data_IF_852003435163
#
_entry.id   IF_852003435163
#
_cell.length_a   1.000
_cell.length_b   1.000
_cell.length_c   1.000
_cell.angle_alpha   90.00
_cell.angle_beta   90.00
_cell.angle_gamma   90.00
#
_symmetry.space_group_name_H-M   'P 1'
#
loop_
_entity.id
_entity.type
_entity.pdbx_description
1 polymer ?
#
# COMPACT_ATOMS: atom_id res chain seq x y z
N UNK A 1 -55.67 -33.97 -5.76
CA UNK A 1 -54.52 -33.51 -4.92
C UNK A 1 -53.15 -33.52 -5.62
N UNK A 2 -52.99 -34.79 -6.28
CA UNK A 2 -51.68 -35.15 -7.09
C UNK A 2 -51.01 -33.72 -7.71
N UNK A 3 -51.71 -33.33 -8.82
CA UNK A 3 -51.49 -32.16 -9.71
C UNK A 3 -51.16 -30.95 -9.43
N UNK A 4 -51.97 -30.30 -8.30
CA UNK A 4 -51.46 -28.68 -7.39
C UNK A 4 -50.13 -29.07 -6.92
N UNK A 5 -49.81 -30.07 -5.69
CA UNK A 5 -49.02 -29.98 -4.91
C UNK A 5 -47.64 -30.39 -5.84
N UNK A 6 -47.76 -31.06 -7.45
CA UNK A 6 -46.82 -31.16 -8.00
C UNK A 6 -46.49 -29.97 -8.79
N UNK A 7 -47.07 -29.54 -9.14
CA UNK A 7 -47.08 -27.80 -9.39
C UNK A 7 -46.60 -26.45 -8.18
N UNK A 8 -46.80 -26.49 -7.33
CA UNK A 8 -46.27 -25.57 -6.07
C UNK A 8 -44.91 -26.26 -5.53
N UNK A 9 -44.41 -27.27 -6.06
CA UNK A 9 -43.15 -28.05 -5.47
C UNK A 9 -41.85 -27.69 -6.85
N UNK A 10 -42.96 -27.60 -7.91
CA UNK A 10 -42.08 -27.42 -9.18
C UNK A 10 -41.18 -25.88 -9.09
N UNK A 11 -42.28 -25.45 -9.17
CA UNK A 11 -42.07 -23.26 -8.71
C UNK A 11 -41.38 -23.15 -7.19
N UNK A 12 -41.30 -23.90 -6.52
CA UNK A 12 -40.74 -23.39 -5.95
C UNK A 12 -39.32 -24.01 -5.53
N UNK A 13 -38.89 -25.38 -6.77
CA UNK A 13 -37.58 -25.73 -7.14
C UNK A 13 -37.34 -24.90 -7.91
N UNK A 14 -37.82 -24.06 -8.80
CA UNK A 14 -37.48 -23.56 -9.79
C UNK A 14 -36.93 -22.01 -9.10
N UNK A 15 -37.69 -21.41 -8.10
CA UNK A 15 -37.39 -20.66 -7.25
C UNK A 15 -36.18 -20.65 -6.52
N UNK A 16 -35.74 -21.40 -5.89
CA UNK A 16 -34.40 -22.05 -5.24
C UNK A 16 -33.43 -21.71 -6.36
N UNK A 17 -33.32 -22.55 -7.47
CA UNK A 17 -32.53 -22.49 -8.70
C UNK A 17 -31.96 -21.37 -8.78
N UNK A 18 -32.73 -20.23 -9.14
CA UNK A 18 -32.88 -19.06 -9.54
C UNK A 18 -31.89 -17.92 -8.62
N UNK A 19 -31.89 -18.47 -7.35
CA UNK A 19 -31.32 -17.45 -6.49
C UNK A 19 -29.77 -18.21 -6.08
N UNK A 20 -29.27 -19.39 -6.44
CA UNK A 20 -28.11 -19.75 -6.79
C UNK A 20 -27.51 -19.55 -7.99
N UNK A 21 -27.65 -18.67 -8.88
CA UNK A 21 -26.74 -17.77 -9.89
C UNK A 21 -26.77 -16.09 -10.15
N UNK A 22 -27.59 -15.68 -8.38
CA UNK A 22 -26.69 -14.29 -8.13
C UNK A 22 -25.57 -14.28 -7.86
N UNK A 23 -24.28 -14.89 -7.92
CA UNK A 23 -23.35 -14.43 -8.05
C UNK A 23 -22.81 -14.46 -9.24
N UNK A 24 -22.90 -13.84 -9.91
CA UNK A 24 -22.10 -12.89 -11.21
C UNK A 24 -20.49 -12.70 -10.11
N UNK A 25 -19.36 -13.14 -10.31
CA UNK A 25 -17.98 -12.82 -9.75
C UNK A 25 -17.91 -11.42 -11.30
N UNK A 26 -18.68 -10.75 -11.20
CA UNK A 26 -17.67 -9.50 -11.90
C UNK A 26 -16.41 -9.54 -11.52
N UNK A 27 -15.62 -10.39 -11.79
CA UNK A 27 -13.82 -10.43 -11.84
C UNK A 27 -12.82 -9.30 -12.23
N UNK A 28 -13.73 -8.11 -12.49
CA UNK A 28 -13.48 -6.85 -12.00
C UNK A 28 -13.75 -6.02 -10.80
N UNK A 29 -14.31 -6.28 -9.84
CA UNK A 29 -14.62 -5.94 -8.73
C UNK A 29 -13.92 -6.25 -7.39
N UNK A 30 -12.47 -5.05 -7.50
CA UNK A 30 -11.87 -5.37 -6.27
C UNK A 30 -10.31 -5.48 -6.81
N UNK A 31 -10.11 -5.37 -8.51
CA UNK A 31 -8.80 -5.11 -9.05
C UNK A 31 -8.18 -3.52 -9.00
N UNK A 32 -7.46 -3.58 -7.86
CA UNK A 32 -7.35 -1.74 -8.16
C UNK A 32 -5.56 -2.25 -8.64
N UNK A 33 -5.67 -1.13 -9.55
CA UNK A 33 -4.40 -0.87 -10.63
C UNK A 33 -3.22 -0.55 -9.37
N UNK A 34 -2.02 -1.06 -10.03
CA UNK A 34 -0.34 -1.04 -9.25
C UNK A 34 -0.40 0.87 -8.98
N UNK A 35 0.10 1.31 -8.16
CA UNK A 35 0.48 2.77 -7.56
C UNK A 35 1.56 2.82 -8.62
N UNK A 36 1.34 3.81 -9.17
CA UNK A 36 2.59 4.43 -9.84
C UNK A 36 3.19 5.95 -9.48
N UNK A 37 4.80 5.64 -9.79
CA UNK A 37 5.51 6.77 -9.19
C UNK A 37 6.48 7.75 -10.18
N UNK A 38 6.75 8.71 -9.75
CA UNK A 38 7.51 9.77 -10.44
C UNK A 38 8.65 10.27 -9.63
N UNK A 39 9.43 10.67 -9.61
CA UNK A 39 10.93 11.23 -9.39
C UNK A 39 11.66 11.97 -10.01
N UNK A 40 12.20 12.99 -9.51
CA UNK A 40 13.42 13.88 -9.92
C UNK A 40 14.76 13.27 -10.42
N UNK A 41 14.50 12.18 -9.98
CA UNK A 41 16.01 11.00 -10.71
C UNK A 41 15.69 9.78 -11.31
N UNK A 42 16.43 9.06 -11.99
CA UNK A 42 16.62 8.34 -13.08
C UNK A 42 16.11 7.25 -11.92
N UNK A 43 15.47 6.26 -13.14
CA UNK A 43 15.44 4.88 -12.78
C UNK A 43 14.40 4.72 -11.49
N UNK A 44 13.88 3.30 -10.87
CA UNK A 44 12.78 3.24 -10.86
C UNK A 44 12.89 4.04 -8.99
N UNK A 45 11.39 4.96 -9.31
CA UNK A 45 11.56 5.80 -8.24
C UNK A 45 11.25 5.04 -6.85
N UNK A 46 10.79 3.92 -6.65
CA UNK A 46 10.72 3.24 -5.41
C UNK A 46 11.94 2.44 -4.96
N UNK A 47 12.91 2.45 -5.77
CA UNK A 47 14.19 1.74 -4.99
C UNK A 47 15.34 3.42 -5.40
N UNK A 48 15.67 3.68 -4.21
CA UNK A 48 16.58 4.79 -3.63
C UNK A 48 18.15 4.45 -2.96
N UNK A 49 18.92 4.56 -3.72
CA UNK A 49 19.87 4.39 -3.61
C UNK A 49 20.93 5.87 -2.91
N UNK A 50 20.88 5.66 -1.52
CA UNK A 50 21.49 7.21 -0.86
C UNK A 50 22.90 6.93 -0.73
N UNK A 51 23.64 7.94 -1.17
CA UNK A 51 24.82 8.35 -0.21
C UNK A 51 25.35 8.62 1.31
N UNK A 52 26.14 8.35 1.99
CA UNK A 52 26.67 8.08 3.45
C UNK A 52 25.88 10.11 4.35
N UNK A 53 26.31 10.94 3.09
CA UNK A 53 26.33 12.12 3.45
C UNK A 53 24.19 12.14 3.50
N UNK A 54 23.59 11.20 3.17
CA UNK A 54 21.87 11.69 3.71
C UNK A 54 21.65 12.44 2.57
N UNK A 55 20.17 13.13 2.59
CA UNK A 55 19.48 14.35 1.95
C UNK A 55 18.03 13.84 1.94
N UNK A 56 17.32 14.64 1.36
CA UNK A 56 15.98 14.57 0.97
C UNK A 56 15.70 13.59 -0.26
N UNK A 57 14.41 12.54 -0.37
CA UNK A 57 14.50 12.16 -1.34
C UNK A 57 12.70 12.58 -1.78
N UNK A 58 12.70 12.67 -2.84
CA UNK A 58 11.08 13.20 -3.42
C UNK A 58 10.79 11.93 -4.16
N UNK A 59 9.46 11.17 -3.75
CA UNK A 59 8.79 10.76 -4.75
C UNK A 59 7.21 10.84 -4.73
N UNK A 60 6.41 10.82 -6.33
CA UNK A 60 5.03 11.23 -6.10
C UNK A 60 4.33 10.36 -6.35
N UNK A 61 3.35 9.62 -5.90
CA UNK A 61 2.28 8.88 -6.58
C UNK A 61 1.25 9.50 -7.91
N UNK A 62 1.24 9.39 -8.99
CA UNK A 62 0.49 9.55 -9.91
C UNK A 62 -0.78 9.45 -9.72
N UNK A 63 -1.30 8.50 -9.57
CA UNK A 63 -2.62 7.43 -10.09
C UNK A 63 -3.73 7.57 -8.76
N UNK A 64 -3.11 7.73 -7.71
CA UNK A 64 -3.94 7.79 -6.33
C UNK A 64 -3.81 9.11 -5.39
N UNK A 65 -5.23 9.44 -4.75
CA UNK A 65 -4.83 11.36 -4.34
C UNK A 65 -4.70 10.75 -2.74
N UNK A 66 -3.86 11.10 -1.95
CA UNK A 66 -3.29 10.84 -0.85
C UNK A 66 -3.24 9.50 -0.22
N UNK A 67 -1.88 8.62 -0.66
CA UNK A 67 -1.74 7.61 -0.31
C UNK A 67 -0.89 7.87 0.96
N UNK A 68 -0.97 6.96 2.14
CA UNK A 68 -0.01 7.41 3.56
C UNK A 68 0.53 6.25 3.54
N UNK A 69 1.61 6.52 5.20
CA UNK A 69 2.49 5.41 5.37
C UNK A 69 1.63 4.52 6.30
N UNK A 70 1.82 2.95 5.99
CA UNK A 70 1.74 1.94 6.41
C UNK A 70 2.46 1.52 7.65
N UNK A 71 3.52 1.23 7.09
CA UNK A 71 4.98 1.73 8.40
C UNK A 71 6.20 1.34 7.68
N UNK A 72 7.46 1.58 8.33
CA UNK A 72 8.32 1.51 7.68
C UNK A 72 9.87 1.32 8.87
N UNK A 73 10.28 -0.04 7.81
CA UNK A 73 10.71 -0.90 8.60
C UNK A 73 12.40 -0.58 8.06
N UNK A 74 13.30 -0.91 9.23
CA UNK A 74 15.07 -0.49 9.49
C UNK A 74 15.43 -2.16 10.27
N UNK A 75 16.52 -2.49 10.01
CA UNK A 75 17.02 -3.85 10.59
C UNK A 75 16.56 -4.29 11.39
N UNK A 76 16.12 -3.00 12.58
CA UNK A 76 16.62 -3.40 14.15
C UNK A 76 14.80 -3.13 14.78
N UNK A 77 14.27 -2.09 13.69
CA UNK A 77 13.07 -1.76 14.23
C UNK A 77 11.64 -1.59 12.63
N UNK A 78 10.74 -1.49 13.20
CA UNK A 78 9.43 -1.32 12.37
C UNK A 78 8.36 -0.55 13.13
N UNK A 79 8.15 0.43 12.68
CA UNK A 79 7.29 1.33 13.13
C UNK A 79 6.01 1.65 12.18
N UNK A 80 4.69 1.22 12.59
CA UNK A 80 3.44 1.25 12.17
C UNK A 80 2.69 2.90 12.18
N UNK A 81 2.29 3.21 11.65
CA UNK A 81 1.98 4.59 11.37
C UNK A 81 0.42 4.34 12.00
N UNK A 82 -0.04 3.45 12.52
CA UNK A 82 -1.40 3.07 13.65
C UNK A 82 -0.60 3.93 15.06
N UNK A 83 0.48 3.44 15.44
CA UNK A 83 1.20 3.73 16.60
C UNK A 83 0.60 5.14 17.49
N UNK A 84 1.04 5.28 18.35
CA UNK A 84 0.04 6.37 19.47
C UNK A 84 0.74 7.26 19.39
N UNK A 85 2.25 7.00 18.93
CA UNK A 85 3.26 8.18 18.99
C UNK A 85 3.56 8.66 17.33
N UNK A 86 2.67 8.14 16.17
CA UNK A 86 3.21 8.42 15.22
C UNK A 86 1.88 8.24 14.15
N UNK A 87 1.92 9.23 12.91
CA UNK A 87 0.64 8.86 12.21
C UNK A 87 1.07 8.28 10.93
N UNK A 88 -0.14 8.17 10.22
CA UNK A 88 0.01 7.58 9.09
C UNK A 88 0.40 8.57 7.67
N UNK A 89 1.12 9.71 8.07
CA UNK A 89 1.20 10.72 7.29
C UNK A 89 2.71 11.05 7.64
N UNK A 90 3.46 10.62 9.14
CA UNK A 90 4.36 11.04 9.36
C UNK A 90 5.39 10.18 10.63
N UNK A 91 5.99 9.56 9.97
CA UNK A 91 6.88 8.58 10.24
C UNK A 91 8.68 9.02 10.65
N UNK A 92 8.94 9.56 12.01
CA UNK A 92 10.51 10.01 12.09
C UNK A 92 10.97 8.78 13.18
N UNK A 93 12.04 8.48 13.04
CA UNK A 93 13.42 7.85 13.94
C UNK A 93 14.43 7.80 13.79
N UNK A 94 15.33 7.52 15.16
CA UNK A 94 16.62 7.59 14.79
C UNK A 94 17.43 8.45 13.75
N UNK A 95 17.12 8.15 12.39
CA UNK A 95 18.36 8.45 11.39
C UNK A 95 17.77 8.63 10.09
N UNK A 96 15.96 8.50 10.27
CA UNK A 96 15.17 8.71 8.81
C UNK A 96 13.92 9.48 9.42
N UNK A 97 13.25 10.35 8.31
CA UNK A 97 11.64 11.16 8.74
C UNK A 97 11.03 10.89 7.39
N UNK A 98 10.18 10.17 7.44
CA UNK A 98 9.08 9.77 6.32
C UNK A 98 8.00 10.61 6.41
N UNK A 99 7.89 11.73 5.35
CA UNK A 99 6.54 12.45 5.52
C UNK A 99 5.67 12.69 4.30
N UNK A 100 4.16 11.87 4.30
CA UNK A 100 3.24 11.54 3.31
C UNK A 100 2.62 13.06 3.03
N UNK A 101 2.60 13.77 2.12
CA UNK A 101 2.10 15.15 2.09
C UNK A 101 1.03 15.23 0.73
N UNK A 102 0.01 15.13 0.73
CA UNK A 102 -0.98 14.65 -0.72
C UNK A 102 -0.46 13.34 -0.76
N UNK A 103 -0.04 13.46 -2.30
CA UNK A 103 0.42 12.21 -2.88
C UNK A 103 2.01 12.28 -3.15
N UNK A 104 2.84 13.06 -2.30
CA UNK A 104 4.17 12.70 -2.06
C UNK A 104 4.70 12.29 -1.13
N UNK A 105 5.55 11.66 -1.09
CA UNK A 105 6.90 11.62 0.02
C UNK A 105 8.09 11.98 -0.03
N UNK A 106 7.97 12.32 0.93
CA UNK A 106 9.61 13.32 1.67
C UNK A 106 10.13 12.45 2.04
N UNK A 107 11.61 11.87 1.53
CA UNK A 107 12.36 10.78 2.65
C UNK A 107 13.68 11.37 3.25
N UNK A 108 13.94 11.60 4.24
CA UNK A 108 14.80 12.45 4.87
C UNK A 108 15.99 11.36 5.40
N UNK A 109 17.25 11.16 5.13
CA UNK A 109 17.68 10.74 5.80
C UNK A 109 19.49 11.12 6.24
N UNK A 110 19.51 11.13 7.43
CA UNK A 110 20.31 11.69 8.45
C UNK A 110 21.61 10.55 7.66
N UNK A 111 23.17 11.61 7.77
CA UNK A 111 24.53 10.97 7.77
C UNK A 111 24.85 9.47 7.95
N UNK A 112 25.12 8.97 7.23
CA UNK A 112 25.60 7.37 7.73
C UNK A 112 27.22 7.26 8.61
N UNK A 113 27.18 7.46 9.72
CA UNK A 113 28.43 7.42 10.22
C UNK A 113 28.95 5.78 10.96
N UNK A 114 28.17 4.79 10.46
CA UNK A 114 28.72 3.56 11.13
C UNK A 114 29.84 2.62 9.98
N UNK A 115 29.88 3.39 8.39
CA UNK A 115 30.64 2.58 8.06
C UNK A 115 30.17 1.28 7.00
N UNK A 116 29.29 1.23 7.58
CA UNK A 116 27.95 -0.01 7.22
C UNK A 116 26.63 0.39 6.20
N UNK A 117 26.49 -0.23 5.01
CA UNK A 117 25.42 0.06 4.33
C UNK A 117 23.88 -0.11 5.19
N UNK A 118 22.72 0.53 5.84
CA UNK A 118 21.85 0.07 6.03
C UNK A 118 20.62 0.66 5.49
N UNK A 119 19.24 0.03 5.32
CA UNK A 119 18.07 -0.55 4.33
C UNK A 119 17.22 -0.05 5.29
N UNK A 120 16.01 0.76 4.43
CA UNK A 120 14.63 0.84 4.82
C UNK A 120 13.60 0.32 3.88
N UNK A 121 12.51 -0.51 4.23
CA UNK A 121 11.49 -0.67 3.54
C UNK A 121 10.46 0.31 3.74
N UNK A 122 9.82 1.13 3.55
CA UNK A 122 8.41 1.61 3.21
C UNK A 122 7.36 0.99 3.20
N UNK A 123 6.25 0.98 3.36
CA UNK A 123 4.98 0.47 3.10
C UNK A 123 4.06 1.84 3.05
N UNK A 124 3.37 1.52 1.91
CA UNK A 124 2.72 2.76 1.49
C UNK A 124 1.08 2.14 1.24
N UNK A 125 0.44 3.04 1.37
CA UNK A 125 -0.76 2.11 1.13
C UNK A 125 -2.17 3.45 0.66
N UNK A 126 -3.13 3.03 -0.52
CA UNK A 126 -4.00 4.02 -0.51
C UNK A 126 -5.09 3.10 -0.50
N UNK A 127 -6.03 2.59 0.70
CA UNK A 127 -6.72 1.72 0.99
C UNK A 127 -6.46 0.27 0.92
N UNK A 128 -6.98 -1.01 -0.39
CA UNK A 128 -6.87 -2.08 0.01
C UNK A 128 -5.48 -1.91 -1.19
N UNK A 129 -5.06 -0.86 -1.78
CA UNK A 129 -3.80 -1.07 -2.20
C UNK A 129 -2.22 -0.76 -1.70
N UNK A 130 -1.36 -1.36 -1.53
CA UNK A 130 -0.11 -1.73 -1.21
C UNK A 130 1.11 -1.43 -2.18
N UNK A 131 1.95 -0.59 -1.50
CA UNK A 131 3.16 -0.46 -2.76
C UNK A 131 4.37 -0.36 -1.59
N UNK A 132 5.51 -0.79 -2.06
CA UNK A 132 6.97 -0.61 -1.26
C UNK A 132 7.88 -0.19 -1.92
N UNK A 133 8.70 1.07 -1.00
CA UNK A 133 9.78 1.75 -1.50
C UNK A 133 11.05 1.63 -0.27
N UNK A 134 12.05 1.06 -1.46
CA UNK A 134 13.19 0.33 -0.74
C UNK A 134 14.27 1.99 -0.91
N UNK A 135 14.77 1.73 0.32
CA UNK A 135 16.12 2.78 0.57
C UNK A 135 17.07 1.87 0.71
N UNK A 136 18.58 2.26 0.35
CA UNK A 136 19.59 1.73 0.88
C UNK A 136 20.87 2.83 0.88
N UNK A 137 21.16 3.34 2.10
CA UNK A 137 22.02 3.95 2.10
C UNK A 137 23.19 3.36 2.48
N UNK A 138 24.61 4.11 1.66
CA UNK A 138 26.15 3.70 2.06
C UNK A 138 26.81 4.46 3.31
#
# INVERSE_FOLDING_TARGET
MSKLKKRTFAALLLIVLTTLFSCELNSEDGRWDPMKWTSDRPGDPRKITATAEGGTYQLKCTNYGGPWISSVAAPDTTIFGSSKEQDFRHIKYDWYDVLAKENTFYITLLPNTTGKERKLSIVVTAGDIFDYVEVTQK
#
